data_IF_685593817608
#
_entry.id   IF_685593817608
#
_cell.length_a   1.000
_cell.length_b   1.000
_cell.length_c   1.000
_cell.angle_alpha   90.00
_cell.angle_beta   90.00
_cell.angle_gamma   90.00
#
_symmetry.space_group_name_H-M   'P 1'
#
loop_
_entity.id
_entity.type
_entity.pdbx_description
1 polymer ?
#
# COMPACT_ATOMS: atom_id res chain seq x y z
N UNK A 1 -52.54 20.71 -31.72
CA UNK A 1 -51.63 21.10 -30.69
C UNK A 1 -50.58 19.71 -30.63
N UNK A 2 -49.79 19.23 -30.53
CA UNK A 2 -49.03 17.73 -30.69
C UNK A 2 -48.05 18.16 -29.70
N UNK A 3 -47.66 17.18 -28.23
CA UNK A 3 -47.06 16.89 -27.41
C UNK A 3 -45.75 16.03 -27.71
N UNK A 4 -44.67 16.44 -28.04
CA UNK A 4 -43.55 15.25 -27.97
C UNK A 4 -41.94 15.84 -27.59
N UNK A 5 -41.20 15.51 -27.75
CA UNK A 5 -39.59 15.94 -26.87
C UNK A 5 -38.78 15.48 -28.67
N UNK A 6 -39.17 16.80 -29.17
CA UNK A 6 -38.60 17.56 -30.62
C UNK A 6 -37.36 18.16 -30.30
N UNK A 7 -36.28 18.08 -30.93
CA UNK A 7 -35.15 18.32 -30.87
C UNK A 7 -35.68 20.06 -31.77
N UNK A 8 -35.74 21.00 -31.46
CA UNK A 8 -35.85 22.32 -32.23
C UNK A 8 -34.43 22.18 -33.13
N UNK A 9 -34.85 22.35 -34.35
CA UNK A 9 -33.97 23.19 -35.57
C UNK A 9 -34.49 23.94 -36.43
N UNK A 10 -32.98 24.68 -36.67
CA UNK A 10 -33.55 25.93 -37.83
C UNK A 10 -34.18 25.52 -38.55
N UNK A 11 -34.05 24.51 -39.58
CA UNK A 11 -35.07 24.19 -40.36
C UNK A 11 -36.87 23.92 -40.27
N UNK A 12 -36.79 23.23 -39.59
CA UNK A 12 -37.81 23.06 -38.54
C UNK A 12 -38.91 24.08 -38.19
N UNK A 13 -37.97 25.04 -37.54
CA UNK A 13 -39.25 25.98 -37.20
C UNK A 13 -39.49 26.83 -37.67
N UNK A 14 -39.11 26.85 -39.15
CA UNK A 14 -39.36 27.93 -40.06
C UNK A 14 -40.90 27.17 -40.97
N UNK A 15 -41.56 26.25 -40.35
CA UNK A 15 -42.45 25.39 -41.06
C UNK A 15 -43.93 25.45 -39.90
N UNK A 16 -43.00 25.10 -38.52
CA UNK A 16 -44.15 25.44 -37.43
C UNK A 16 -43.46 25.56 -35.81
N UNK A 17 -44.37 26.65 -35.54
CA UNK A 17 -44.25 27.19 -34.63
C UNK A 17 -44.35 26.33 -33.32
N UNK A 18 -42.97 26.63 -32.44
CA UNK A 18 -42.46 26.12 -31.60
C UNK A 18 -43.25 26.93 -30.30
N UNK A 19 -42.95 26.57 -29.07
CA UNK A 19 -43.47 27.16 -28.13
C UNK A 19 -41.92 26.97 -27.38
N UNK A 20 -41.34 28.10 -26.60
CA UNK A 20 -39.77 28.24 -26.14
C UNK A 20 -39.89 26.85 -25.81
N UNK A 21 -37.99 26.76 -25.68
CA UNK A 21 -37.41 25.21 -24.88
C UNK A 21 -37.53 25.06 -23.89
N UNK A 22 -38.38 23.69 -23.47
CA UNK A 22 -38.75 23.46 -22.38
C UNK A 22 -37.55 22.86 -21.99
N UNK A 23 -36.71 22.14 -22.55
CA UNK A 23 -35.35 20.83 -22.68
C UNK A 23 -34.06 21.25 -23.10
N UNK A 24 -33.30 21.52 -22.47
CA UNK A 24 -32.04 21.40 -23.17
C UNK A 24 -31.04 20.22 -23.37
N UNK A 25 -31.76 19.63 -24.20
CA UNK A 25 -30.40 18.29 -24.49
C UNK A 25 -29.00 18.42 -25.03
N UNK A 26 -28.75 18.14 -23.90
CA UNK A 26 -26.64 18.09 -23.93
C UNK A 26 -26.45 16.60 -24.81
N UNK A 27 -25.78 16.29 -25.33
CA UNK A 27 -24.91 14.73 -26.18
C UNK A 27 -23.96 14.55 -24.66
N UNK A 28 -24.16 13.24 -24.07
CA UNK A 28 -23.90 12.69 -23.31
C UNK A 28 -23.22 11.10 -23.71
N UNK A 29 -21.82 10.66 -23.73
CA UNK A 29 -21.65 9.60 -23.96
C UNK A 29 -21.93 8.50 -23.01
N UNK A 30 -22.56 7.45 -23.27
CA UNK A 30 -22.66 6.54 -22.34
C UNK A 30 -21.57 5.48 -22.51
N UNK A 31 -20.82 5.06 -21.84
CA UNK A 31 -19.89 3.79 -22.02
C UNK A 31 -19.89 2.88 -20.84
N UNK A 32 -20.39 1.70 -21.47
CA UNK A 32 -20.50 0.48 -20.32
C UNK A 32 -19.39 0.52 -19.64
N UNK A 33 -19.52 0.11 -18.73
CA UNK A 33 -18.44 0.22 -17.43
C UNK A 33 -17.96 -1.27 -17.50
N UNK A 34 -16.64 -1.61 -17.84
CA UNK A 34 -16.19 -2.66 -17.62
C UNK A 34 -16.31 -3.27 -16.52
N UNK A 35 -16.62 -5.05 -16.20
CA UNK A 35 -16.68 -5.62 -14.76
C UNK A 35 -15.29 -5.40 -14.35
N UNK A 36 -15.42 -4.59 -13.35
CA UNK A 36 -14.75 -4.80 -12.06
C UNK A 36 -13.31 -5.77 -11.59
N UNK A 37 -12.80 -6.26 -12.31
CA UNK A 37 -11.96 -7.65 -12.18
C UNK A 37 -11.19 -7.11 -10.91
N UNK A 38 -11.75 -8.26 -9.97
CA UNK A 38 -11.29 -8.00 -9.12
C UNK A 38 -9.44 -7.20 -8.15
N UNK A 39 -9.85 -5.93 -7.98
CA UNK A 39 -8.93 -4.92 -7.19
C UNK A 39 -8.18 -5.34 -6.34
N UNK A 40 -8.39 -6.45 -5.30
CA UNK A 40 -7.57 -7.05 -4.51
C UNK A 40 -6.05 -7.03 -4.54
N UNK A 41 -5.98 -7.73 -5.87
CA UNK A 41 -3.94 -7.91 -6.62
C UNK A 41 -3.46 -7.24 -7.06
N UNK A 42 -4.44 -5.91 -7.61
CA UNK A 42 -3.51 -4.38 -7.71
C UNK A 42 -2.46 -3.98 -7.07
N UNK A 43 -2.11 -4.75 -5.69
CA UNK A 43 -1.45 -3.74 -5.02
C UNK A 43 -0.15 -4.31 -5.26
N UNK A 44 -0.29 -5.73 -5.87
CA UNK A 44 1.20 -6.74 -6.15
C UNK A 44 1.64 -6.64 -7.09
N UNK A 45 0.79 -5.81 -8.56
CA UNK A 45 0.73 -5.18 -10.06
C UNK A 45 1.85 -4.40 -10.29
N UNK A 46 2.51 -3.89 -9.35
CA UNK A 46 4.02 -2.65 -9.46
C UNK A 46 4.87 -3.62 -9.47
N UNK A 47 4.78 -5.02 -8.23
CA UNK A 47 6.31 -5.50 -8.50
C UNK A 47 5.84 -7.19 -9.57
N UNK A 48 7.25 -7.06 -10.23
CA UNK A 48 6.89 -8.76 -11.05
C UNK A 48 7.11 -9.51 -9.93
N UNK A 49 7.02 -10.79 -10.09
CA UNK A 49 7.30 -11.84 -9.05
C UNK A 49 8.96 -12.43 -8.74
N UNK A 50 10.00 -11.77 -9.51
CA UNK A 50 11.11 -11.72 -9.66
C UNK A 50 11.63 -11.06 -8.51
N UNK A 51 11.08 -10.44 -8.54
CA UNK A 51 11.21 -8.95 -7.36
C UNK A 51 11.08 -9.48 -5.85
N UNK A 52 9.96 -10.04 -6.29
CA UNK A 52 9.19 -10.00 -4.69
C UNK A 52 9.75 -11.35 -4.26
N UNK A 53 10.54 -12.04 -5.01
CA UNK A 53 11.54 -13.63 -4.42
C UNK A 53 12.76 -12.70 -4.20
N UNK A 54 13.47 -11.83 -4.69
CA UNK A 54 14.71 -11.38 -4.37
C UNK A 54 14.46 -10.36 -2.88
N UNK A 55 13.38 -10.06 -2.99
CA UNK A 55 13.34 -9.06 -1.84
C UNK A 55 13.08 -9.96 0.04
N UNK A 56 12.46 -11.75 -0.57
CA UNK A 56 12.60 -12.56 0.35
C UNK A 56 14.03 -13.05 0.46
N UNK A 57 14.97 -13.14 -0.09
CA UNK A 57 15.91 -13.97 -0.49
C UNK A 57 17.39 -12.70 0.66
N UNK A 58 17.00 -11.26 0.25
CA UNK A 58 17.53 -10.57 0.71
C UNK A 58 16.87 -10.19 2.38
N UNK A 59 16.15 -10.06 2.59
CA UNK A 59 15.45 -10.54 4.25
C UNK A 59 16.11 -11.67 4.88
N UNK A 60 16.26 -12.92 4.47
CA UNK A 60 16.61 -13.98 4.95
C UNK A 60 18.47 -14.09 5.12
N UNK A 61 18.72 -13.75 4.08
CA UNK A 61 20.45 -12.80 4.40
C UNK A 61 20.76 -12.23 4.62
N UNK A 62 20.22 -11.03 5.28
CA UNK A 62 20.37 -10.29 6.45
C UNK A 62 20.01 -10.76 7.57
N UNK A 63 18.98 -11.46 8.08
CA UNK A 63 18.53 -12.35 9.11
C UNK A 63 19.83 -13.28 9.28
N UNK A 64 20.56 -14.21 8.25
CA UNK A 64 21.74 -14.82 8.32
C UNK A 64 22.92 -14.15 8.60
N UNK A 65 23.16 -13.22 8.35
CA UNK A 65 24.23 -12.24 8.51
C UNK A 65 24.29 -11.35 9.79
N UNK A 66 23.54 -11.30 10.90
CA UNK A 66 23.10 -10.95 11.56
C UNK A 66 22.95 -11.66 12.78
N UNK A 67 22.94 -13.29 12.65
CA UNK A 67 23.00 -14.17 13.27
C UNK A 67 24.77 -14.54 12.96
N UNK A 68 25.07 -14.62 11.86
CA UNK A 68 26.79 -15.22 12.02
C UNK A 68 26.95 -14.21 12.59
N UNK A 69 27.54 -12.53 12.89
CA UNK A 69 27.96 -11.14 13.73
C UNK A 69 27.78 -11.63 15.08
N UNK A 70 26.05 -12.00 15.27
CA UNK A 70 25.78 -12.39 16.95
C UNK A 70 26.83 -13.41 17.44
N UNK A 71 26.69 -14.32 16.40
CA UNK A 71 27.37 -16.09 16.99
C UNK A 71 28.80 -15.24 16.92
N UNK A 72 29.63 -14.90 16.56
CA UNK A 72 31.21 -14.38 15.89
C UNK A 72 31.44 -13.63 16.47
N UNK A 73 30.75 -12.34 17.20
CA UNK A 73 31.24 -11.26 17.65
C UNK A 73 31.30 -11.74 19.06
N UNK A 74 32.78 -11.50 19.84
CA UNK A 74 32.96 -11.28 21.04
C UNK A 74 32.86 -9.97 22.18
N UNK A 75 31.82 -9.07 21.50
CA UNK A 75 31.39 -8.45 22.00
C UNK A 75 29.79 -8.28 21.97
N UNK A 76 28.91 -9.45 22.08
CA UNK A 76 27.47 -9.64 22.00
C UNK A 76 27.71 -9.80 23.79
N UNK A 77 26.40 -9.10 24.23
CA UNK A 77 26.18 -8.54 25.98
C UNK A 77 26.53 -9.86 26.84
N UNK A 78 26.00 -11.16 25.85
CA UNK A 78 25.80 -12.28 26.31
C UNK A 78 27.10 -13.07 26.63
N UNK A 79 27.95 -13.01 25.71
CA UNK A 79 29.82 -13.43 25.39
C UNK A 79 30.28 -12.73 26.84
N UNK A 80 29.65 -11.47 26.82
CA UNK A 80 30.54 -10.81 27.83
C UNK A 80 30.18 -10.41 29.36
N UNK A 81 29.04 -11.94 29.26
CA UNK A 81 28.33 -11.59 31.03
C UNK A 81 28.19 -10.39 31.09
N UNK A 82 27.70 -8.90 30.97
CA UNK A 82 27.58 -7.63 31.54
C UNK A 82 26.31 -7.79 31.96
N UNK A 83 25.35 -7.07 33.30
CA UNK A 83 24.45 -7.06 33.57
C UNK A 83 23.28 -6.45 33.21
N UNK A 84 23.45 -6.49 31.83
CA UNK A 84 22.10 -5.73 30.94
C UNK A 84 22.27 -7.12 29.82
N UNK A 85 23.19 -8.15 29.64
CA UNK A 85 22.64 -9.19 28.69
C UNK A 85 21.32 -9.58 28.82
N UNK A 86 20.46 -9.40 27.90
CA UNK A 86 19.32 -10.01 27.61
C UNK A 86 19.58 -11.58 26.29
N UNK A 87 18.78 -12.07 26.98
CA UNK A 87 18.99 -13.06 25.80
C UNK A 87 18.57 -13.34 24.61
N UNK A 88 17.15 -11.95 24.20
CA UNK A 88 16.72 -11.86 22.81
C UNK A 88 17.80 -11.23 21.66
N UNK A 89 18.98 -10.42 22.39
CA UNK A 89 19.99 -10.16 21.48
C UNK A 89 20.44 -11.29 21.05
N UNK A 90 20.79 -12.64 21.61
CA UNK A 90 21.23 -13.84 20.51
C UNK A 90 20.50 -14.51 19.72
N UNK A 91 19.21 -14.37 19.99
CA UNK A 91 18.25 -15.17 19.35
C UNK A 91 17.74 -14.74 18.06
N UNK A 92 17.97 -15.94 17.44
CA UNK A 92 17.91 -16.34 15.67
C UNK A 92 16.78 -15.76 15.25
N UNK A 93 15.60 -16.14 16.22
CA UNK A 93 13.92 -15.79 15.90
C UNK A 93 13.89 -13.86 15.87
N UNK A 94 14.18 -13.50 17.28
CA UNK A 94 14.28 -12.05 17.58
C UNK A 94 15.25 -10.95 16.60
N UNK A 95 16.31 -11.69 15.90
CA UNK A 95 16.89 -10.60 15.08
C UNK A 95 16.50 -11.15 13.40
N UNK A 96 15.83 -11.96 13.14
CA UNK A 96 14.80 -12.20 12.04
C UNK A 96 13.64 -11.68 11.95
N UNK A 97 12.84 -11.51 13.25
CA UNK A 97 12.15 -10.43 13.45
C UNK A 97 12.18 -9.12 13.61
N UNK A 98 13.12 -8.42 14.06
CA UNK A 98 13.60 -7.27 14.07
C UNK A 98 14.49 -7.12 12.41
N UNK A 99 14.72 -7.63 11.98
CA UNK A 99 15.20 -7.20 10.19
C UNK A 99 14.40 -7.32 9.82
N UNK A 100 12.94 -8.24 9.49
CA UNK A 100 11.76 -8.17 8.87
C UNK A 100 11.20 -6.64 9.20
N UNK A 101 10.84 -6.27 10.52
CA UNK A 101 10.32 -5.50 10.98
C UNK A 101 11.26 -3.66 10.58
N UNK A 102 12.44 -3.74 10.68
CA UNK A 102 13.30 -2.73 10.32
C UNK A 102 13.12 -2.80 8.85
N UNK A 103 12.79 -3.37 7.96
CA UNK A 103 12.40 -3.61 6.45
C UNK A 103 10.72 -2.79 5.71
N UNK A 104 9.98 -3.45 7.13
CA UNK A 104 8.54 -2.78 6.89
C UNK A 104 8.88 -1.71 6.96
N UNK A 105 9.53 -0.73 7.38
CA UNK A 105 9.34 0.57 8.31
C UNK A 105 8.73 0.20 9.35
N UNK A 106 8.26 -0.58 10.02
CA UNK A 106 6.99 -0.55 11.51
C UNK A 106 8.41 0.26 12.14
N UNK A 107 7.95 1.31 13.01
CA UNK A 107 8.39 1.99 14.33
C UNK A 107 8.30 1.25 15.29
N UNK A 108 9.45 0.61 15.76
CA UNK A 108 9.18 0.18 17.45
C UNK A 108 9.12 1.30 18.40
N UNK A 109 8.55 1.65 19.26
CA UNK A 109 8.30 2.23 20.39
C UNK A 109 9.47 1.78 21.15
N UNK A 110 9.82 1.14 21.33
CA UNK A 110 10.92 0.88 22.64
C UNK A 110 11.64 1.63 23.43
N UNK A 111 12.21 3.15 22.61
CA UNK A 111 12.61 4.17 23.35
C UNK A 111 11.45 4.80 23.73
N UNK A 112 10.40 5.10 23.90
CA UNK A 112 9.44 6.01 24.13
C UNK A 112 9.26 5.36 25.55
N UNK A 113 8.93 4.17 25.74
CA UNK A 113 9.04 3.87 27.29
C UNK A 113 9.86 3.78 28.59
N UNK A 114 11.02 4.07 27.84
CA UNK A 114 12.60 4.37 29.00
C UNK A 114 12.27 6.12 29.11
N UNK A 115 11.64 6.52 28.41
CA UNK A 115 11.52 8.15 28.52
C UNK A 115 9.99 8.80 29.28
N UNK A 116 9.33 8.35 28.89
CA UNK A 116 7.99 7.96 30.43
C UNK A 116 8.10 7.95 31.39
N UNK A 117 9.38 6.70 31.79
CA UNK A 117 9.56 6.30 33.45
C UNK A 117 10.54 6.92 34.07
N UNK A 118 11.01 8.42 33.31
CA UNK A 118 12.07 9.32 34.56
C UNK A 118 11.15 10.84 34.17
N UNK A 119 9.75 10.74 34.15
CA UNK A 119 8.75 11.91 34.39
C UNK A 119 8.28 11.87 35.77
#
# INVERSE_FOLDING_TARGET
MAVAILTMTSERAGVVDFLGPFMRSRWSILINHPPVASKAFKIYEPFDVYTWLFTCVCIGLTGLVLYLLNYYSPFSAWNMRLPGAISDEVSFVENMWFAMRSMLLQRESVLALHTNQQG
#
